data_IF_135894866991
#
_entry.id   IF_135894866991
#
_cell.length_a   1.000
_cell.length_b   1.000
_cell.length_c   1.000
_cell.angle_alpha   90.00
_cell.angle_beta   90.00
_cell.angle_gamma   90.00
#
_symmetry.space_group_name_H-M   'P 1'
#
loop_
_entity.id
_entity.type
_entity.pdbx_description
1 polymer ?
#
# COMPACT_ATOMS: atom_id res chain seq x y z
N UNK A 1 -47.41 -3.84 -18.19
CA UNK A 1 -46.66 -2.86 -17.93
C UNK A 1 -46.38 -3.07 -16.37
N UNK A 2 -44.89 -3.33 -16.91
CA UNK A 2 -43.91 -4.00 -15.47
C UNK A 2 -43.24 -2.88 -14.81
N UNK A 3 -43.23 -2.88 -13.67
CA UNK A 3 -43.11 -1.43 -12.47
C UNK A 3 -41.09 -1.23 -12.81
N UNK A 4 -40.93 -0.48 -13.29
CA UNK A 4 -39.45 0.51 -13.10
C UNK A 4 -39.39 0.73 -11.77
N UNK A 5 -40.34 1.36 -11.18
CA UNK A 5 -40.05 1.45 -9.76
C UNK A 5 -39.33 0.52 -8.50
N UNK A 6 -39.71 -0.84 -8.91
CA UNK A 6 -39.29 -1.82 -7.87
C UNK A 6 -37.62 -1.77 -8.07
N UNK A 7 -37.03 -1.73 -9.13
CA UNK A 7 -35.65 -1.96 -9.71
C UNK A 7 -34.72 -0.29 -8.90
N UNK A 8 -35.69 0.96 -8.71
CA UNK A 8 -34.79 1.98 -8.12
C UNK A 8 -34.93 1.60 -7.05
N UNK A 9 -35.65 0.73 -6.37
CA UNK A 9 -35.72 0.71 -4.44
C UNK A 9 -34.91 -0.11 -4.46
N UNK A 10 -34.54 -1.86 -5.23
CA UNK A 10 -33.23 -2.24 -4.66
C UNK A 10 -32.09 -1.88 -4.68
N UNK A 11 -31.86 -1.00 -5.75
CA UNK A 11 -30.83 -0.24 -6.45
C UNK A 11 -30.53 0.44 -5.08
N UNK A 12 -30.95 1.41 -4.10
CA UNK A 12 -30.84 2.26 -3.08
C UNK A 12 -30.18 1.61 -2.00
N UNK A 13 -31.27 0.02 -1.61
CA UNK A 13 -30.85 -0.71 -0.09
C UNK A 13 -29.68 -1.23 -0.21
N UNK A 14 -28.79 -1.85 -1.97
CA UNK A 14 -28.17 -2.08 -1.67
C UNK A 14 -26.93 -1.00 -2.27
N UNK A 15 -26.86 -0.30 -1.35
CA UNK A 15 -25.89 0.86 -1.50
C UNK A 15 -24.89 0.77 -0.37
N UNK A 16 -24.06 -0.16 -0.62
CA UNK A 16 -23.45 -0.10 0.93
C UNK A 16 -22.35 1.46 0.82
N UNK A 17 -22.82 2.18 1.43
CA UNK A 17 -22.17 3.57 1.06
C UNK A 17 -21.08 3.28 2.69
N UNK A 18 -19.94 2.94 2.17
CA UNK A 18 -18.95 2.85 2.90
C UNK A 18 -18.13 4.30 3.33
N UNK A 19 -17.98 4.85 4.63
CA UNK A 19 -17.74 6.03 5.07
C UNK A 19 -16.49 5.94 4.52
N UNK A 20 -15.83 6.66 4.22
CA UNK A 20 -14.23 7.54 3.79
C UNK A 20 -13.27 6.71 5.29
N UNK A 21 -14.00 6.24 6.23
CA UNK A 21 -12.61 5.64 7.16
C UNK A 21 -12.38 4.41 6.81
N UNK A 22 -13.51 3.74 6.33
CA UNK A 22 -13.26 1.95 5.68
C UNK A 22 -12.28 2.38 4.59
N UNK A 23 -12.37 3.40 3.69
CA UNK A 23 -11.63 3.46 2.60
C UNK A 23 -9.68 3.61 3.01
N UNK A 24 -9.96 4.80 3.97
CA UNK A 24 -8.65 4.91 4.88
C UNK A 24 -8.02 3.25 5.16
N UNK A 25 -8.90 2.99 6.06
CA UNK A 25 -8.66 1.90 6.70
C UNK A 25 -8.05 0.21 6.29
N UNK A 26 -8.88 -0.01 4.82
CA UNK A 26 -8.44 -1.12 3.42
C UNK A 26 -6.94 -0.43 3.12
N UNK A 27 -6.89 0.75 2.67
CA UNK A 27 -5.33 1.80 2.16
C UNK A 27 -4.30 1.31 3.53
N UNK A 28 -4.70 1.74 4.36
CA UNK A 28 -3.63 1.46 5.80
C UNK A 28 -3.32 -0.08 5.93
N UNK A 29 -4.55 -0.67 6.26
CA UNK A 29 -4.57 -1.86 6.48
C UNK A 29 -3.40 -2.91 5.06
N UNK A 30 -3.86 -2.52 3.94
CA UNK A 30 -2.90 -3.14 2.46
C UNK A 30 -1.54 -2.95 2.61
N UNK A 31 -1.03 -1.63 3.04
CA UNK A 31 0.06 -1.13 3.08
C UNK A 31 1.41 -1.29 4.01
N UNK A 32 0.01 -1.56 5.15
CA UNK A 32 1.21 -2.30 6.02
C UNK A 32 0.95 -3.62 5.99
N UNK A 33 0.20 -4.84 5.56
CA UNK A 33 0.44 -6.21 5.43
C UNK A 33 1.57 -6.03 3.95
N UNK A 34 1.52 -5.85 3.22
CA UNK A 34 2.80 -5.85 1.91
C UNK A 34 4.40 -5.59 2.89
N UNK A 35 4.24 -4.12 3.43
CA UNK A 35 5.01 -3.72 4.13
C UNK A 35 6.11 -4.36 5.27
N UNK A 36 5.02 -5.12 5.88
CA UNK A 36 5.83 -6.05 7.01
C UNK A 36 6.20 -7.22 6.13
N UNK A 37 5.09 -7.29 4.82
CA UNK A 37 6.02 -8.98 4.34
C UNK A 37 6.77 -8.45 3.81
N UNK A 38 7.49 -7.47 3.11
CA UNK A 38 8.25 -7.34 2.73
C UNK A 38 10.03 -6.69 3.50
N UNK A 39 9.74 -6.57 4.88
CA UNK A 39 10.31 -6.42 5.80
C UNK A 39 10.85 -7.97 6.29
N UNK A 40 9.74 -8.83 6.24
CA UNK A 40 10.33 -10.55 6.89
C UNK A 40 10.85 -10.52 5.75
N UNK A 41 10.51 -10.79 4.61
CA UNK A 41 11.59 -11.53 4.00
C UNK A 41 13.15 -11.48 3.32
N UNK A 42 13.09 -9.83 3.87
CA UNK A 42 14.46 -8.97 3.90
C UNK A 42 14.88 -9.59 5.28
N UNK A 43 14.56 -9.69 6.16
CA UNK A 43 15.05 -10.29 7.40
C UNK A 43 15.74 -11.44 7.14
N UNK A 44 14.79 -12.59 6.93
CA UNK A 44 14.92 -13.84 6.62
C UNK A 44 16.51 -14.13 5.49
N UNK A 45 16.33 -13.00 4.32
CA UNK A 45 17.16 -12.94 3.61
C UNK A 45 18.61 -12.31 4.22
N UNK A 46 18.22 -11.49 5.19
CA UNK A 46 19.12 -10.87 5.95
C UNK A 46 19.92 -12.23 6.76
N UNK A 47 19.32 -12.76 7.75
CA UNK A 47 19.91 -13.83 8.22
C UNK A 47 20.74 -14.77 7.39
N UNK A 48 20.74 -15.22 6.69
CA UNK A 48 21.64 -15.67 5.43
C UNK A 48 22.87 -15.27 5.64
N UNK A 49 22.95 -13.62 5.76
CA UNK A 49 23.82 -12.99 5.65
C UNK A 49 25.12 -13.26 6.77
N UNK A 50 26.34 -13.03 6.64
CA UNK A 50 27.59 -13.21 7.66
C UNK A 50 27.38 -11.65 8.62
N UNK A 51 27.63 -11.75 9.62
CA UNK A 51 28.07 -10.31 9.94
C UNK A 51 29.64 -9.71 9.60
N UNK A 52 29.69 -9.12 9.56
CA UNK A 52 28.78 -7.39 9.78
C UNK A 52 27.85 -7.09 8.66
N UNK A 53 27.66 -7.94 7.51
CA UNK A 53 27.11 -7.25 5.94
C UNK A 53 25.60 -7.71 6.45
N UNK A 54 24.99 -8.15 7.05
CA UNK A 54 23.55 -8.23 7.29
C UNK A 54 22.98 -6.44 8.45
N UNK A 55 24.02 -6.57 9.34
CA UNK A 55 24.16 -4.92 9.56
C UNK A 55 23.86 -4.02 9.14
N UNK A 56 25.08 -3.90 8.58
CA UNK A 56 25.22 -2.80 7.26
C UNK A 56 24.14 -2.79 6.39
N UNK A 57 23.75 -4.04 5.68
CA UNK A 57 22.38 -3.83 5.02
C UNK A 57 21.15 -3.40 5.40
N UNK A 58 20.93 -3.98 6.63
CA UNK A 58 19.93 -3.17 7.65
C UNK A 58 19.25 -2.31 7.90
N UNK A 59 20.86 -1.43 8.09
CA UNK A 59 21.08 -0.03 8.40
C UNK A 59 20.67 0.89 6.79
N UNK A 60 21.13 0.38 5.81
CA UNK A 60 21.17 1.03 4.99
C UNK A 60 19.82 0.89 4.15
N UNK A 61 19.42 -0.13 4.35
CA UNK A 61 18.20 -0.72 3.75
C UNK A 61 17.02 0.49 4.64
N UNK A 62 17.56 0.61 6.06
CA UNK A 62 16.23 0.72 6.86
C UNK A 62 16.23 2.53 6.17
N UNK A 63 17.70 3.50 6.53
CA UNK A 63 17.64 4.56 6.17
C UNK A 63 17.07 4.85 4.36
N UNK A 64 17.96 4.04 3.71
CA UNK A 64 17.04 4.14 2.31
C UNK A 64 15.43 4.20 2.64
N UNK A 65 14.73 3.45 3.24
CA UNK A 65 13.44 3.63 3.17
C UNK A 65 12.69 4.10 3.83
N UNK A 66 13.23 5.15 4.97
CA UNK A 66 13.38 6.48 5.07
C UNK A 66 13.25 7.60 4.30
N UNK A 67 14.01 8.04 3.52
CA UNK A 67 14.27 8.83 2.47
C UNK A 67 13.38 8.39 1.48
N UNK A 68 13.16 7.37 0.68
CA UNK A 68 11.96 6.80 0.12
C UNK A 68 10.65 7.22 0.47
N UNK A 69 10.40 6.99 1.64
CA UNK A 69 9.30 7.27 2.43
C UNK A 69 9.09 9.25 2.08
N UNK A 70 10.02 9.69 2.94
CA UNK A 70 10.45 11.25 2.75
C UNK A 70 9.96 11.58 1.78
N UNK A 71 10.43 11.34 0.66
CA UNK A 71 10.69 12.19 -0.83
C UNK A 71 9.44 11.49 -1.94
N UNK A 72 9.11 10.51 -1.90
CA UNK A 72 8.18 9.64 -2.50
C UNK A 72 6.62 9.22 -2.19
N UNK A 73 6.80 8.56 -0.82
CA UNK A 73 5.47 8.14 -0.52
C UNK A 73 4.68 8.76 0.51
N UNK A 74 5.38 9.89 0.85
CA UNK A 74 4.77 10.85 1.63
C UNK A 74 3.70 11.80 0.88
N UNK A 75 4.08 12.30 -0.20
CA UNK A 75 3.84 13.01 -1.39
C UNK A 75 2.78 12.28 -2.38
N UNK A 76 2.46 10.63 -2.36
CA UNK A 76 1.62 9.95 -2.75
C UNK A 76 0.70 9.49 -1.78
N UNK A 77 0.97 9.39 -0.11
CA UNK A 77 -0.07 9.19 0.55
C UNK A 77 -0.88 10.22 0.56
N UNK A 78 -0.28 11.80 0.73
CA UNK A 78 -0.76 12.45 1.23
C UNK A 78 -1.70 13.09 -0.23
N UNK A 79 -1.32 13.14 -1.41
CA UNK A 79 -2.20 13.15 -2.49
C UNK A 79 -3.60 12.06 -2.96
N UNK A 80 -3.36 11.46 -2.19
CA UNK A 80 -4.31 9.77 -2.21
C UNK A 80 -5.17 10.52 -0.82
N UNK A 81 -4.92 10.52 0.20
CA UNK A 81 -5.48 11.12 1.57
C UNK A 81 -6.45 12.62 0.97
N UNK A 82 -5.77 13.45 0.62
CA UNK A 82 -6.62 14.20 0.06
C UNK A 82 -7.67 14.50 -0.57
N UNK A 83 -7.45 12.84 -1.90
CA UNK A 83 -8.32 13.01 -2.72
C UNK A 83 -9.21 12.00 -2.20
N UNK A 84 -9.06 11.63 -0.82
CA UNK A 84 -10.27 10.47 0.03
C UNK A 84 -11.09 11.41 0.59
N UNK A 85 -10.56 12.46 1.12
CA UNK A 85 -11.08 13.78 1.97
C UNK A 85 -11.75 14.98 0.83
N UNK A 86 -11.65 15.10 -0.19
CA UNK A 86 -12.28 15.69 -1.51
C UNK A 86 -13.25 14.98 -1.90
N UNK A 87 -13.58 13.68 -1.68
CA UNK A 87 -15.04 13.30 -1.67
C UNK A 87 -16.24 13.31 -0.84
N UNK A 88 -17.23 13.73 -2.01
CA UNK A 88 -18.53 13.77 -0.96
C UNK A 88 -18.99 12.58 -0.04
N UNK A 89 -19.22 12.66 1.21
CA UNK A 89 -19.92 11.78 2.28
C UNK A 89 -20.45 10.25 1.73
N UNK A 90 -20.74 10.19 0.31
CA UNK A 90 -21.38 8.91 -0.27
C UNK A 90 -20.98 9.11 -1.72
N UNK A 91 -19.96 8.46 -1.92
CA UNK A 91 -19.22 7.73 -3.11
C UNK A 91 -19.90 6.56 -3.13
N UNK A 92 -20.03 5.69 -4.36
CA UNK A 92 -20.56 4.54 -4.39
C UNK A 92 -19.04 3.50 -4.82
N UNK A 93 -19.20 2.73 -4.04
CA UNK A 93 -18.02 2.08 -3.77
C UNK A 93 -17.30 1.29 -5.43
N UNK A 94 -17.87 0.78 -6.26
CA UNK A 94 -18.01 -0.19 -6.88
C UNK A 94 -17.38 0.30 -8.20
N UNK A 95 -17.83 1.93 -8.53
CA UNK A 95 -17.71 1.78 -10.10
C UNK A 95 -16.21 2.82 -10.63
N UNK A 96 -15.86 3.48 -9.14
CA UNK A 96 -14.79 4.57 -9.46
C UNK A 96 -13.35 4.57 -8.69
N UNK A 97 -13.91 3.83 -7.18
CA UNK A 97 -12.85 3.47 -6.39
C UNK A 97 -12.08 1.97 -6.86
N UNK A 98 -12.69 1.22 -7.35
CA UNK A 98 -12.05 -0.20 -7.42
C UNK A 98 -10.88 -0.03 -8.43
N UNK A 99 -10.84 0.54 -9.51
CA UNK A 99 -9.98 1.03 -10.19
C UNK A 99 -8.27 1.41 -10.07
N UNK A 100 -8.99 2.75 -8.96
CA UNK A 100 -7.59 2.60 -8.32
C UNK A 100 -7.26 2.24 -7.03
N UNK A 101 -7.77 1.45 -6.64
CA UNK A 101 -6.96 0.23 -5.25
C UNK A 101 -6.40 -0.71 -6.60
N UNK A 102 -7.01 -1.25 -7.70
CA UNK A 102 -6.59 -1.98 -8.62
C UNK A 102 -5.50 -1.78 -9.45
N UNK A 103 -5.48 -0.43 -9.62
CA UNK A 103 -4.03 -0.04 -10.42
C UNK A 103 -2.71 0.17 -8.72
N UNK A 104 -3.19 0.25 -7.79
CA UNK A 104 -2.30 0.29 -6.53
C UNK A 104 -1.95 -1.15 -6.43
N UNK A 105 -2.57 -2.03 -6.21
CA UNK A 105 -2.29 -3.17 -6.49
C UNK A 105 -1.30 -4.20 -7.20
N UNK A 106 -1.71 -3.40 -8.83
CA UNK A 106 -0.89 -3.73 -9.87
C UNK A 106 0.51 -3.13 -9.81
N UNK A 107 0.51 -2.08 -9.33
CA UNK A 107 2.02 -1.20 -9.19
C UNK A 107 2.50 -2.30 -8.43
N UNK A 108 1.90 -2.47 -6.81
CA UNK A 108 2.81 -3.57 -6.27
C UNK A 108 3.27 -4.89 -6.78
N UNK A 109 2.08 -5.51 -7.60
CA UNK A 109 2.02 -6.60 -8.21
C UNK A 109 3.76 -6.55 -9.28
N UNK A 110 3.82 -5.94 -9.81
CA UNK A 110 4.39 -5.49 -11.03
C UNK A 110 5.93 -5.12 -10.15
N UNK A 111 5.85 -4.38 -9.69
CA UNK A 111 7.32 -3.82 -8.43
C UNK A 111 8.15 -5.27 -8.05
N UNK A 112 7.05 -6.34 -7.56
CA UNK A 112 7.69 -7.28 -6.91
C UNK A 112 8.13 -8.46 -7.77
N UNK A 113 7.05 -8.27 -9.00
CA UNK A 113 7.78 -9.20 -10.24
C UNK A 113 8.83 -8.93 -11.05
N UNK A 114 8.61 -7.34 -11.04
CA UNK A 114 10.38 -7.02 -11.87
C UNK A 114 11.26 -7.16 -10.43
N UNK A 115 11.17 -6.95 -9.01
CA UNK A 115 12.24 -7.35 -8.60
C UNK A 115 12.49 -8.96 -8.43
N UNK A 116 11.98 -9.45 -8.37
CA UNK A 116 12.03 -10.87 -8.20
C UNK A 116 12.66 -11.47 -9.72
N UNK A 117 12.71 -10.91 -10.75
CA UNK A 117 13.04 -11.32 -11.86
C UNK A 117 14.20 -10.76 -12.24
N UNK A 118 14.56 -10.12 -11.59
CA UNK A 118 16.17 -9.09 -11.64
C UNK A 118 17.20 -9.95 -10.93
N UNK A 119 18.55 -10.49 -11.93
CA UNK A 119 19.81 -10.69 -11.27
C UNK A 119 20.31 -10.21 -10.41
N UNK A 120 19.44 -9.75 -9.69
CA UNK A 120 20.87 -9.31 -8.76
C UNK A 120 21.25 -9.94 -7.44
N UNK A 121 22.25 -9.28 -6.87
CA UNK A 121 23.01 -9.99 -5.50
C UNK A 121 21.89 -10.14 -4.68
N UNK A 122 22.01 -11.20 -3.68
CA UNK A 122 21.26 -11.76 -2.83
C UNK A 122 20.63 -10.02 -1.59
N UNK A 123 22.25 -9.69 -1.69
CA UNK A 123 22.52 -8.52 -0.68
C UNK A 123 21.60 -7.26 -0.88
N UNK A 124 21.67 -6.79 -2.47
CA UNK A 124 20.98 -5.92 -3.04
C UNK A 124 19.44 -5.59 -2.79
N UNK A 125 19.21 -6.79 -2.88
CA UNK A 125 17.96 -7.20 -3.24
C UNK A 125 17.07 -7.30 -1.23
N UNK A 126 17.84 -8.01 -0.74
CA UNK A 126 17.50 -7.92 0.63
C UNK A 126 17.14 -6.30 1.00
N UNK A 127 18.32 -5.78 0.22
CA UNK A 127 18.41 -3.67 0.83
C UNK A 127 16.95 -3.27 0.64
N UNK A 128 16.64 -3.41 -0.89
CA UNK A 128 15.55 -3.20 -1.44
C UNK A 128 14.38 -3.49 -0.90
N UNK A 129 14.30 -4.50 -0.80
CA UNK A 129 13.00 -5.33 0.21
C UNK A 129 12.83 -4.54 1.26
N UNK A 130 13.81 -4.10 2.20
CA UNK A 130 13.98 -3.56 3.34
C UNK A 130 13.51 -1.93 3.19
N UNK A 131 13.93 -1.29 2.58
CA UNK A 131 13.60 0.06 1.86
C UNK A 131 12.39 0.33 1.78
N UNK A 132 11.79 -1.02 0.66
CA UNK A 132 10.64 -0.73 -0.13
C UNK A 132 9.64 -0.79 1.49
N UNK A 133 9.39 -2.15 1.99
CA UNK A 133 9.16 -2.23 3.12
C UNK A 133 8.57 -1.20 4.31
N UNK A 134 9.92 -0.91 5.01
CA UNK A 134 10.04 0.15 5.64
C UNK A 134 9.43 1.39 5.25
N UNK A 135 9.52 1.47 3.88
CA UNK A 135 8.84 2.76 3.16
C UNK A 135 7.49 2.64 3.77
N UNK A 136 6.96 1.62 3.17
CA UNK A 136 5.00 1.62 3.17
C UNK A 136 4.71 1.40 4.80
N UNK A 137 5.60 0.53 5.45
CA UNK A 137 5.31 0.36 7.19
C UNK A 137 4.80 1.60 7.68
N UNK A 138 5.92 2.71 7.42
CA UNK A 138 5.60 4.40 7.66
C UNK A 138 4.28 5.20 7.15
N UNK A 139 4.38 4.70 5.40
CA UNK A 139 3.44 5.39 4.66
C UNK A 139 1.85 4.54 5.31
N UNK A 140 1.83 3.25 5.88
CA UNK A 140 0.79 3.01 6.44
C UNK A 140 0.34 4.16 7.96
N UNK A 141 1.31 4.00 7.92
CA UNK A 141 1.26 4.72 9.74
C UNK A 141 0.55 6.09 9.64
N UNK A 142 1.10 6.53 8.55
CA UNK A 142 -0.04 7.83 8.13
C UNK A 142 -0.96 7.90 7.64
N UNK A 143 -1.23 6.59 7.44
CA UNK A 143 -3.15 6.28 6.79
C UNK A 143 -3.72 6.35 8.19
N UNK A 144 -3.50 5.71 9.46
CA UNK A 144 -3.81 5.81 10.73
C UNK A 144 -4.13 6.85 10.99
N UNK A 145 -3.03 7.99 11.33
CA UNK A 145 -2.73 9.27 11.43
C UNK A 145 -4.24 10.32 11.09
N UNK A 146 -4.68 9.74 9.87
CA UNK A 146 -5.45 10.64 9.14
C UNK A 146 -7.12 10.15 9.25
N UNK A 147 -7.56 9.21 10.36
CA UNK A 147 -8.64 8.04 10.51
C UNK A 147 -9.20 9.17 11.50
#
# INVERSE_FOLDING_TARGET
MFPAAVWSDLVTRWKPSVDRFWLLLLAGVMWSAVGLGLCFIACHWLSSLTWPENLLTALGGFVCGVLVYAMGFRRIVRHNVARILDKPERVCVFAFQAWRSYALIVVMMLLGWILRHSRLPLLVLAAIYLAIGTGLALASAHYYDQM
#
